data_IF_612825467341
#
_entry.id   IF_612825467341
#
_cell.length_a   1.000
_cell.length_b   1.000
_cell.length_c   1.000
_cell.angle_alpha   90.00
_cell.angle_beta   90.00
_cell.angle_gamma   90.00
#
_symmetry.space_group_name_H-M   'P 1'
#
loop_
_entity.id
_entity.type
_entity.pdbx_description
1 polymer ?
#
# COMPACT_ATOMS: atom_id res chain seq x y z
N UNK A 1 -16.85 -8.45 -4.12
CA UNK A 1 -16.29 -8.38 -3.70
C UNK A 1 -15.77 -9.00 -2.13
N UNK A 2 -16.58 -9.17 -0.97
CA UNK A 2 -17.10 -10.50 -0.34
C UNK A 2 -17.37 -11.87 -0.66
N UNK A 3 -17.97 -12.33 -1.74
CA UNK A 3 -17.89 -13.20 -2.62
C UNK A 3 -17.10 -14.05 -2.91
N UNK A 4 -16.63 -12.79 -3.65
CA UNK A 4 -14.86 -13.31 -4.00
C UNK A 4 -13.73 -14.22 -3.35
N UNK A 5 -14.31 -13.35 -2.14
CA UNK A 5 -13.04 -13.69 -1.34
C UNK A 5 -13.99 -14.91 -0.37
N UNK A 6 -14.58 -15.54 -0.77
CA UNK A 6 -15.46 -16.31 -0.15
C UNK A 6 -15.83 -15.72 1.33
N UNK A 7 -15.98 -14.73 1.52
CA UNK A 7 -16.65 -13.95 2.96
C UNK A 7 -18.24 -13.93 3.25
N UNK A 8 -18.87 -14.01 4.46
CA UNK A 8 -19.90 -13.56 4.63
C UNK A 8 -20.00 -12.16 5.21
N UNK A 9 -21.20 -11.16 5.03
CA UNK A 9 -21.27 -9.96 5.48
C UNK A 9 -21.38 -9.81 6.99
N UNK A 10 -21.80 -10.55 7.98
CA UNK A 10 -21.65 -10.89 9.22
C UNK A 10 -20.64 -11.24 10.01
N UNK A 11 -19.39 -12.23 8.92
CA UNK A 11 -17.90 -12.00 9.42
C UNK A 11 -17.16 -11.19 9.26
N UNK A 12 -17.28 -10.54 7.96
CA UNK A 12 -16.72 -8.77 7.64
C UNK A 12 -16.78 -7.73 8.89
N UNK A 13 -18.55 -7.82 9.35
CA UNK A 13 -18.64 -6.56 10.14
C UNK A 13 -17.85 -6.97 11.13
N UNK A 14 -17.61 -8.18 11.65
CA UNK A 14 -17.36 -8.60 13.32
C UNK A 14 -15.86 -8.31 13.16
N UNK A 15 -14.96 -8.96 12.31
CA UNK A 15 -13.99 -8.74 12.03
C UNK A 15 -13.30 -7.24 11.69
N UNK A 16 -14.31 -6.28 11.17
CA UNK A 16 -14.01 -4.99 10.84
C UNK A 16 -13.70 -4.25 12.48
N UNK A 17 -14.26 -4.68 13.44
CA UNK A 17 -14.63 -4.19 14.46
C UNK A 17 -13.07 -4.45 15.39
N UNK A 18 -12.19 -5.18 14.96
CA UNK A 18 -11.09 -5.71 15.85
C UNK A 18 -9.96 -4.82 15.51
N UNK A 19 -9.49 -4.44 17.13
CA UNK A 19 -8.51 -2.98 17.34
C UNK A 19 -7.37 -3.41 16.03
N UNK A 20 -6.57 -4.77 15.50
CA UNK A 20 -5.46 -4.89 14.57
C UNK A 20 -6.36 -4.47 13.92
N UNK A 21 -7.49 -4.57 12.83
CA UNK A 21 -8.17 -4.38 11.99
C UNK A 21 -8.16 -2.52 11.77
N UNK A 22 -8.69 -1.94 12.85
CA UNK A 22 -8.98 -0.22 12.97
C UNK A 22 -7.51 0.25 13.16
N UNK A 23 -5.97 -0.09 13.61
CA UNK A 23 -5.10 -0.10 13.78
C UNK A 23 -4.67 0.03 12.30
N UNK A 24 -4.75 -0.90 11.39
CA UNK A 24 -4.35 -1.06 9.92
C UNK A 24 -5.38 -0.08 9.37
N UNK A 25 -6.71 0.49 9.80
CA UNK A 25 -6.72 1.19 9.17
C UNK A 25 -6.84 2.98 8.78
N UNK A 26 -6.36 3.01 10.59
CA UNK A 26 -5.46 3.93 10.82
C UNK A 26 -4.23 4.65 10.14
N UNK A 27 -3.33 3.50 9.79
CA UNK A 27 -1.89 3.50 9.52
C UNK A 27 -2.34 3.71 7.71
N UNK A 28 -3.62 3.24 7.33
CA UNK A 28 -3.22 3.57 5.44
C UNK A 28 -3.84 5.19 5.85
N UNK A 29 -4.26 5.63 6.46
CA UNK A 29 -4.76 7.29 6.05
C UNK A 29 -3.79 7.99 5.67
N UNK A 30 -2.55 7.42 6.22
CA UNK A 30 -1.03 8.50 5.72
C UNK A 30 -0.69 8.79 4.38
N UNK A 31 -1.43 7.22 3.90
CA UNK A 31 -1.09 6.80 2.19
C UNK A 31 -1.74 8.17 1.38
N UNK A 32 -2.52 9.03 1.89
CA UNK A 32 -3.29 9.82 1.31
C UNK A 32 -2.42 11.40 0.77
N UNK A 33 -1.56 11.50 1.77
CA UNK A 33 -0.46 12.26 1.02
C UNK A 33 0.21 12.03 0.34
N UNK A 34 1.23 10.45 0.57
CA UNK A 34 2.02 10.09 -0.51
C UNK A 34 0.71 10.28 -2.13
N UNK A 35 -0.30 9.56 -2.18
CA UNK A 35 -1.05 9.62 -3.19
C UNK A 35 -1.39 11.08 -3.83
N UNK A 36 -1.48 12.07 -3.09
CA UNK A 36 -1.37 13.33 -3.55
C UNK A 36 0.08 14.04 -4.77
N UNK A 37 1.02 13.68 -4.25
CA UNK A 37 2.55 14.28 -4.91
C UNK A 37 2.47 13.33 -6.23
N UNK A 38 2.14 12.06 -6.61
CA UNK A 38 2.05 12.00 -8.33
C UNK A 38 0.99 10.96 -8.37
N UNK A 39 -0.57 10.96 -7.85
CA UNK A 39 -1.14 9.68 -7.88
C UNK A 39 -1.14 8.63 -8.04
N UNK A 40 -1.85 7.50 -7.88
CA UNK A 40 -1.53 6.03 -7.44
C UNK A 40 -1.67 5.13 -9.33
N UNK A 41 -1.07 4.44 -8.89
CA UNK A 41 0.10 3.30 -7.91
C UNK A 41 1.32 4.48 -7.05
N UNK A 42 1.31 3.98 -5.85
CA UNK A 42 2.73 5.36 -4.88
C UNK A 42 2.95 3.89 -4.34
N UNK A 43 4.74 3.67 -4.50
CA UNK A 43 5.88 2.90 -4.04
C UNK A 43 6.63 3.55 -2.98
N UNK A 44 6.60 2.95 -2.30
CA UNK A 44 7.18 3.86 -0.97
C UNK A 44 8.04 2.71 -0.42
N UNK A 45 9.61 3.12 -0.34
CA UNK A 45 10.42 1.93 0.18
C UNK A 45 11.23 2.85 1.69
N UNK A 46 10.98 1.45 1.91
CA UNK A 46 11.27 2.09 4.16
C UNK A 46 10.37 3.18 4.66
N UNK A 47 9.29 3.57 4.57
CA UNK A 47 8.24 4.42 4.30
C UNK A 47 9.16 5.84 4.16
N UNK A 48 10.03 5.61 2.89
CA UNK A 48 10.51 7.09 3.13
C UNK A 48 11.11 7.59 1.77
N UNK A 49 11.41 6.41 0.71
CA UNK A 49 11.67 6.57 -0.23
C UNK A 49 10.61 6.48 -1.23
N UNK A 50 9.67 7.55 -2.13
CA UNK A 50 8.56 7.63 -3.08
C UNK A 50 9.60 7.04 -4.70
N UNK A 51 8.66 6.17 -4.81
CA UNK A 51 9.03 6.16 -6.21
C UNK A 51 8.20 6.86 -7.68
N UNK A 52 9.32 7.21 -8.68
CA UNK A 52 8.22 8.28 -9.03
C UNK A 52 7.53 7.20 -10.49
N UNK A 53 6.87 6.61 -10.29
CA UNK A 53 6.43 5.47 -11.05
C UNK A 53 6.09 5.86 -12.74
N UNK A 54 6.08 6.92 -12.94
CA UNK A 54 6.57 7.29 -14.90
C UNK A 54 7.63 7.16 -15.47
N UNK A 55 8.38 6.85 -14.43
CA UNK A 55 10.26 6.53 -14.73
C UNK A 55 10.22 5.36 -15.14
N UNK A 56 9.48 4.94 -14.41
CA UNK A 56 9.86 2.93 -14.28
C UNK A 56 9.74 2.17 -15.78
N UNK A 57 10.86 1.62 -16.01
CA UNK A 57 11.41 1.61 -17.56
C UNK A 57 11.05 -0.03 -17.98
N UNK A 58 10.89 -0.83 -16.90
CA UNK A 58 10.95 -1.72 -16.72
C UNK A 58 10.41 -2.72 -15.53
N UNK A 59 10.27 -4.03 -15.36
CA UNK A 59 9.61 -4.56 -13.77
C UNK A 59 11.50 -4.94 -13.12
N UNK A 60 12.42 -5.02 -13.99
CA UNK A 60 13.45 -5.52 -13.10
C UNK A 60 14.35 -4.36 -13.47
N UNK A 61 14.29 -2.98 -13.68
CA UNK A 61 14.68 -1.74 -13.24
C UNK A 61 14.10 -1.52 -11.93
N UNK A 62 12.57 -1.43 -11.77
CA UNK A 62 12.34 -1.31 -10.62
C UNK A 62 12.73 -2.39 -9.80
N UNK A 63 12.79 -3.23 -9.80
CA UNK A 63 13.30 -4.55 -8.51
C UNK A 63 14.92 -3.66 -8.23
N UNK A 64 15.43 -3.33 -8.87
CA UNK A 64 16.98 -3.14 -9.07
C UNK A 64 16.55 -1.52 -8.07
N UNK A 65 15.92 -0.47 -8.46
CA UNK A 65 15.51 0.82 -7.72
C UNK A 65 15.22 0.31 -6.20
N UNK A 66 13.99 -0.55 -5.97
CA UNK A 66 13.68 -0.93 -4.79
C UNK A 66 15.08 -1.54 -3.93
N UNK A 67 15.83 -2.79 -4.28
CA UNK A 67 16.94 -3.27 -3.95
C UNK A 67 17.74 -1.60 -2.83
N UNK A 68 18.20 -1.03 -4.11
CA UNK A 68 19.47 -0.25 -3.84
C UNK A 68 18.52 1.39 -2.48
N UNK A 69 17.35 1.77 -3.01
CA UNK A 69 16.60 2.68 -1.87
C UNK A 69 16.67 1.79 -0.70
N UNK A 70 16.14 -0.27 -0.50
CA UNK A 70 15.88 -0.48 0.78
C UNK A 70 17.33 -0.61 1.75
N UNK A 71 18.29 -0.45 1.02
CA UNK A 71 19.88 -0.65 1.86
C UNK A 71 20.28 0.71 2.22
N UNK A 72 19.59 1.93 1.83
CA UNK A 72 20.08 3.18 2.32
C UNK A 72 18.82 3.46 3.61
#
# INVERSE_FOLDING_TARGET
>A
GLDAAGMSQADFEAALKEPAVQETLEKWKASYDVAKIQGVPAYVVNGKYLIYTKSIKSIDAMADLIRELASK
#
